data_IF_836179861959
#
_entry.id   IF_836179861959
#
_cell.length_a   1.000
_cell.length_b   1.000
_cell.length_c   1.000
_cell.angle_alpha   90.00
_cell.angle_beta   90.00
_cell.angle_gamma   90.00
#
_symmetry.space_group_name_H-M   'P 1'
#
loop_
_entity.id
_entity.type
_entity.pdbx_description
1 polymer ?
#
# COMPACT_ATOMS: atom_id res chain seq x y z
N UNK A 1 -13.25 18.76 4.58
CA UNK A 1 -12.29 17.78 5.44
C UNK A 1 -11.73 18.24 6.62
N UNK A 2 -12.09 17.89 7.83
CA UNK A 2 -11.00 18.05 9.00
C UNK A 2 -9.80 17.95 8.75
N UNK A 3 -9.31 18.93 10.27
CA UNK A 3 -7.68 17.67 10.04
C UNK A 3 -7.79 16.32 10.24
N UNK A 4 -8.85 15.92 10.90
CA UNK A 4 -8.80 14.25 11.59
C UNK A 4 -9.61 13.26 10.34
N UNK A 5 -10.49 13.90 9.77
CA UNK A 5 -11.10 13.45 8.43
C UNK A 5 -10.32 12.94 7.30
N UNK A 6 -8.77 13.57 6.93
CA UNK A 6 -7.91 13.49 6.46
C UNK A 6 -7.08 12.61 7.05
N UNK A 7 -6.84 11.85 8.00
CA UNK A 7 -6.22 10.72 8.67
C UNK A 7 -6.16 9.45 8.15
N UNK A 8 -5.60 8.79 7.25
CA UNK A 8 -5.64 7.52 6.54
C UNK A 8 -4.89 6.61 6.64
N UNK A 9 -5.09 5.10 6.40
CA UNK A 9 -4.54 4.01 6.01
C UNK A 9 -4.32 3.03 5.08
N UNK A 10 -3.14 2.79 4.71
CA UNK A 10 -3.28 2.28 3.64
C UNK A 10 -3.77 0.88 4.04
N UNK A 11 -4.24 -0.14 3.49
CA UNK A 11 -4.48 -1.37 3.29
C UNK A 11 -4.40 -2.46 2.02
N UNK A 12 -3.12 -3.39 2.06
CA UNK A 12 -2.77 -4.01 0.86
C UNK A 12 -2.77 -5.74 1.15
N UNK A 13 -3.29 -6.21 0.37
CA UNK A 13 -3.21 -7.69 -0.14
C UNK A 13 -3.39 -8.17 -1.17
N UNK A 14 -3.14 -9.49 -1.64
CA UNK A 14 -3.10 -10.32 -2.70
C UNK A 14 -4.30 -10.92 -2.76
N UNK A 15 -4.81 -10.89 -4.00
CA UNK A 15 -5.90 -12.53 -4.79
C UNK A 15 -5.03 -13.35 -5.52
N UNK A 16 -5.79 -14.34 -5.86
CA UNK A 16 -5.22 -15.06 -6.35
C UNK A 16 -6.18 -14.97 -8.10
N UNK A 17 -5.63 -15.34 -8.94
CA UNK A 17 -6.28 -15.03 -9.95
C UNK A 17 -6.57 -16.04 -10.95
N UNK A 18 -7.18 -16.70 -11.86
CA UNK A 18 -7.40 -17.31 -13.39
C UNK A 18 -6.24 -17.08 -13.62
N UNK A 19 -5.22 -17.98 -14.28
CA UNK A 19 -3.90 -17.50 -15.05
C UNK A 19 -3.78 -17.80 -15.98
N UNK A 20 -4.98 -18.23 -17.03
CA UNK A 20 -5.77 -18.05 -17.84
C UNK A 20 -5.66 -16.74 -19.03
N UNK A 21 -5.10 -17.25 -20.35
CA UNK A 21 -4.61 -16.31 -20.92
C UNK A 21 -6.04 -15.46 -21.73
N UNK A 22 -6.39 -14.23 -21.65
CA UNK A 22 -7.07 -13.06 -22.21
C UNK A 22 -6.44 -12.72 -22.99
N UNK A 23 -7.18 -11.82 -24.42
CA UNK A 23 -6.41 -10.92 -25.19
C UNK A 23 -7.96 -9.78 -24.77
N UNK A 24 -6.62 -8.44 -23.96
CA UNK A 24 -7.31 -7.24 -24.78
C UNK A 24 -7.41 -6.70 -26.33
N UNK A 25 -8.90 -6.58 -26.61
CA UNK A 25 -9.11 -5.80 -28.24
C UNK A 25 -8.36 -4.67 -27.84
N UNK A 26 -8.83 -3.81 -27.33
CA UNK A 26 -8.41 -2.13 -27.07
C UNK A 26 -6.98 -1.95 -26.76
N UNK A 27 -6.32 -2.97 -26.57
CA UNK A 27 -4.92 -2.49 -26.06
C UNK A 27 -4.03 -3.11 -27.20
N UNK A 28 -4.92 -4.45 -27.50
CA UNK A 28 -4.22 -5.22 -28.84
C UNK A 28 -2.47 -5.99 -27.67
N UNK A 29 -3.57 -6.59 -26.84
CA UNK A 29 -2.17 -7.17 -25.81
C UNK A 29 -2.98 -8.70 -25.55
N UNK A 30 -1.97 -9.66 -25.20
CA UNK A 30 -2.38 -10.83 -24.85
C UNK A 30 -1.73 -10.64 -23.01
N UNK A 31 -2.73 -11.09 -22.01
CA UNK A 31 -2.02 -10.69 -20.72
C UNK A 31 -2.91 -12.37 -19.96
N UNK A 32 -1.69 -12.20 -19.08
CA UNK A 32 -2.53 -13.39 -17.91
C UNK A 32 -1.33 -12.79 -16.99
N UNK A 33 -2.38 -13.52 -15.16
CA UNK A 33 -1.82 -13.21 -14.24
C UNK A 33 -2.46 -14.09 -13.48
N UNK A 34 -1.42 -15.09 -12.24
CA UNK A 34 -1.92 -15.49 -11.57
C UNK A 34 -2.21 -14.97 -10.30
N UNK A 35 -1.89 -13.66 -9.93
CA UNK A 35 -1.96 -13.16 -8.29
C UNK A 35 -2.40 -11.60 -9.05
N UNK A 36 -3.48 -10.88 -8.26
CA UNK A 36 -3.19 -9.07 -8.13
C UNK A 36 -2.75 -8.70 -7.06
N UNK A 37 -1.71 -8.14 -7.20
CA UNK A 37 -1.66 -7.35 -5.58
C UNK A 37 -2.43 -5.80 -5.59
N UNK A 38 -3.31 -5.79 -4.57
CA UNK A 38 -4.42 -4.59 -4.54
C UNK A 38 -4.09 -3.97 -3.36
N UNK A 39 -3.92 -2.25 -3.61
CA UNK A 39 -3.70 -1.37 -2.16
C UNK A 39 -4.64 -0.34 -2.35
N UNK A 40 -5.25 -0.56 -0.97
CA UNK A 40 -6.48 0.45 -0.59
C UNK A 40 -6.12 1.71 0.54
N UNK A 41 -6.72 3.26 0.26
CA UNK A 41 -6.43 3.55 1.12
C UNK A 41 -7.57 3.83 1.84
N UNK A 42 -7.48 4.04 3.38
CA UNK A 42 -8.96 3.72 3.66
C UNK A 42 -8.89 4.98 4.66
N UNK A 43 -9.63 5.92 5.27
CA UNK A 43 -10.18 6.39 6.12
C UNK A 43 -9.84 6.02 7.21
N UNK A 44 -9.12 6.80 8.55
CA UNK A 44 -9.43 6.40 9.80
C UNK A 44 -10.00 6.66 10.50
N UNK A 45 -10.59 7.97 10.38
CA UNK A 45 -11.44 8.95 11.22
C UNK A 45 -13.19 9.16 10.20
N UNK A 46 -12.91 8.59 9.25
CA UNK A 46 -13.88 8.45 8.19
C UNK A 46 -14.28 8.01 7.41
N UNK A 47 -15.73 7.59 6.52
CA UNK A 47 -16.04 6.01 6.49
C UNK A 47 -15.80 6.31 4.86
N UNK A 48 -14.70 5.97 4.72
CA UNK A 48 -14.19 6.23 3.41
C UNK A 48 -13.76 5.10 2.72
N UNK A 49 -13.39 4.12 1.65
CA UNK A 49 -11.78 3.65 1.26
C UNK A 49 -12.25 3.39 -0.33
N UNK A 50 -11.09 3.78 -0.61
CA UNK A 50 -10.99 3.71 -2.90
C UNK A 50 -9.03 2.79 -3.02
N UNK A 51 -9.56 1.97 -3.77
CA UNK A 51 -8.01 1.37 -4.61
C UNK A 51 -7.06 2.35 -4.82
N UNK A 52 -6.11 2.36 -4.60
CA UNK A 52 -4.54 3.33 -5.31
C UNK A 52 -4.05 2.70 -6.11
N UNK A 53 -4.02 1.28 -5.95
CA UNK A 53 -2.32 0.77 -6.50
C UNK A 53 -3.30 -0.79 -7.18
N UNK A 54 -3.01 -0.81 -7.94
CA UNK A 54 -3.07 -2.37 -8.78
C UNK A 54 -1.70 -3.03 -9.34
N UNK A 55 -1.16 -4.41 -8.66
CA UNK A 55 0.07 -4.95 -9.78
C UNK A 55 -0.52 -6.18 -10.07
N UNK A 56 -0.16 -6.75 -11.39
CA UNK A 56 -0.16 -7.97 -11.72
C UNK A 56 0.94 -9.13 -11.73
N UNK A 57 1.14 -9.95 -10.70
CA UNK A 57 2.20 -11.00 -10.73
C UNK A 57 3.31 -10.51 -9.80
N UNK A 58 3.79 -9.31 -9.62
CA UNK A 58 4.51 -9.00 -9.09
C UNK A 58 4.03 -8.36 -7.29
N UNK A 59 4.99 -8.87 -6.31
CA UNK A 59 4.64 -8.61 -5.02
C UNK A 59 5.02 -7.03 -4.77
N UNK A 60 4.03 -6.38 -3.75
CA UNK A 60 4.12 -5.55 -3.05
C UNK A 60 5.92 -4.62 -2.55
N UNK A 61 6.02 -3.65 -2.91
CA UNK A 61 7.38 -2.70 -2.86
C UNK A 61 7.26 -1.94 -2.03
N UNK A 62 8.38 -1.08 -1.33
CA UNK A 62 8.58 0.24 -0.69
C UNK A 62 8.34 1.25 -1.77
N UNK A 63 9.05 1.09 -2.94
CA UNK A 63 8.76 2.08 -4.07
C UNK A 63 7.54 2.48 -4.57
N UNK A 64 6.55 1.45 -4.82
CA UNK A 64 5.50 1.88 -5.01
C UNK A 64 4.13 1.77 -4.15
N UNK A 65 4.88 1.97 -2.49
CA UNK A 65 4.42 2.53 -1.29
C UNK A 65 4.77 3.60 -1.05
N UNK A 66 5.85 3.83 -1.48
CA UNK A 66 6.31 5.71 -1.72
C UNK A 66 5.20 6.39 -2.19
N UNK A 67 5.19 5.80 -3.62
CA UNK A 67 4.75 6.51 -4.50
C UNK A 67 3.34 6.97 -4.47
N UNK A 68 2.39 5.99 -4.11
CA UNK A 68 0.94 6.15 -3.45
C UNK A 68 0.94 6.91 -2.15
N UNK A 69 2.22 6.71 -1.36
CA UNK A 69 1.83 7.80 -0.05
C UNK A 69 2.42 9.27 -0.38
N UNK A 70 3.10 9.04 -1.52
CA UNK A 70 3.44 11.00 -1.61
C UNK A 70 2.22 11.51 -3.03
N UNK A 71 1.66 10.91 -3.95
CA UNK A 71 0.42 11.12 -4.61
C UNK A 71 -0.33 11.35 -3.55
N UNK A 72 -0.74 10.57 -2.50
CA UNK A 72 -2.31 11.02 -1.25
C UNK A 72 -1.70 12.02 -0.86
N UNK A 73 -0.49 12.20 0.01
CA UNK A 73 -0.13 13.79 0.83
C UNK A 73 -0.06 14.85 -0.62
N UNK A 74 0.29 15.27 -1.55
CA UNK A 74 0.13 15.69 -2.35
C UNK A 74 -1.54 16.60 -2.83
N UNK A 75 -2.04 15.04 -1.99
CA UNK A 75 -3.92 15.82 -1.85
C UNK A 75 -4.32 16.40 -0.61
N UNK A 76 -3.54 16.90 0.01
CA UNK A 76 -3.78 16.76 1.31
C UNK A 76 -4.16 15.56 2.13
N UNK A 77 -3.68 14.72 2.01
CA UNK A 77 -4.49 13.75 3.08
C UNK A 77 -3.00 13.21 3.89
N UNK A 78 -2.92 12.73 5.19
CA UNK A 78 -2.14 12.48 6.09
C UNK A 78 -2.33 10.92 5.68
N UNK A 79 -1.11 9.48 5.54
CA UNK A 79 -0.70 8.27 6.22
C UNK A 79 -0.10 8.46 6.79
N UNK A 80 -0.75 7.72 7.83
CA UNK A 80 -0.45 7.51 9.27
C UNK A 80 -0.09 6.34 9.79
N UNK A 81 -0.78 4.92 8.81
CA UNK A 81 -0.17 3.59 8.95
C UNK A 81 -0.09 2.89 7.63
N UNK A 82 0.64 2.05 7.62
CA UNK A 82 0.20 0.60 6.54
C UNK A 82 -0.14 -0.57 7.15
N UNK A 83 -0.61 -1.36 6.47
CA UNK A 83 -1.76 -2.79 7.07
C UNK A 83 -1.04 -3.85 5.90
N UNK A 84 -0.06 -4.74 6.15
CA UNK A 84 -0.36 -5.87 5.27
C UNK A 84 -0.65 -7.71 5.93
N UNK A 85 -1.03 -8.25 5.16
CA UNK A 85 -0.41 -9.85 5.84
C UNK A 85 0.21 -10.30 6.25
N UNK A 86 1.04 -11.24 6.92
CA UNK A 86 2.04 -11.81 7.02
C UNK A 86 2.33 -12.42 5.73
N UNK A 87 2.57 -12.92 4.89
CA UNK A 87 3.34 -13.22 3.97
C UNK A 87 4.95 -13.67 3.59
N UNK A 88 5.79 -13.39 3.85
CA UNK A 88 7.11 -14.00 3.85
C UNK A 88 7.44 -12.72 2.86
N UNK A 89 6.76 -12.39 2.09
CA UNK A 89 7.40 -11.39 0.67
C UNK A 89 7.03 -10.01 1.86
N UNK A 90 6.06 -9.56 2.52
CA UNK A 90 5.21 -8.62 3.18
C UNK A 90 6.75 -8.40 4.56
N UNK A 91 6.74 -9.51 5.06
CA UNK A 91 7.42 -9.33 6.27
C UNK A 91 8.90 -8.92 5.43
N UNK A 92 9.79 -9.74 4.61
CA UNK A 92 10.92 -9.21 3.96
C UNK A 92 10.84 -7.66 3.63
N UNK A 93 10.27 -7.23 3.06
CA UNK A 93 9.73 -5.93 2.43
C UNK A 93 10.31 -4.59 3.73
N UNK A 94 8.97 -5.38 4.91
CA UNK A 94 9.71 -4.40 6.15
C UNK A 94 10.75 -4.32 7.05
N UNK A 95 11.24 -5.50 6.79
CA UNK A 95 12.25 -5.81 7.33
C UNK A 95 13.31 -5.12 6.41
N UNK A 96 13.87 -5.19 5.29
CA UNK A 96 14.51 -3.98 4.56
C UNK A 96 13.99 -2.37 4.68
N UNK A 97 13.17 -1.72 5.13
CA UNK A 97 12.63 -0.69 5.03
C UNK A 97 13.22 -0.45 6.60
N UNK A 98 13.81 -0.98 7.79
CA UNK A 98 13.83 -1.11 8.83
C UNK A 98 13.15 -1.38 9.70
N UNK A 99 12.16 -2.35 9.70
CA UNK A 99 11.04 -2.35 10.88
C UNK A 99 11.98 -3.83 11.07
N UNK A 100 11.28 -3.37 13.02
CA UNK A 100 11.61 -4.55 13.59
C UNK A 100 11.20 -4.92 14.85
N UNK A 101 10.91 -5.51 16.09
CA UNK A 101 10.59 -5.56 17.64
C UNK A 101 10.77 -4.28 17.91
N UNK A 102 11.60 -3.86 17.86
CA UNK A 102 12.13 -2.78 19.23
C UNK A 102 11.71 -1.28 17.65
N UNK A 103 11.27 -1.47 16.27
CA UNK A 103 11.08 -0.61 15.19
C UNK A 103 9.59 -0.47 14.80
N UNK A 104 8.78 -0.18 15.27
CA UNK A 104 7.82 -0.29 14.32
C UNK A 104 7.36 0.76 13.65
N UNK A 105 7.91 1.80 13.58
CA UNK A 105 7.66 2.90 12.21
C UNK A 105 9.24 3.58 11.00
N UNK A 106 8.78 3.65 10.37
CA UNK A 106 9.62 3.73 8.93
C UNK A 106 9.60 5.79 9.25
N UNK A 107 10.44 6.33 9.61
CA UNK A 107 10.66 7.46 9.36
C UNK A 107 10.88 8.16 7.78
N UNK A 108 10.00 9.03 7.51
CA UNK A 108 10.16 9.58 6.00
C UNK A 108 11.17 10.83 6.49
N UNK A 109 11.65 11.49 5.58
CA UNK A 109 12.22 12.39 5.52
C UNK A 109 11.71 13.36 4.61
N UNK A 110 10.80 14.23 4.72
CA UNK A 110 10.15 15.22 4.20
C UNK A 110 11.00 16.38 4.74
N UNK A 111 11.14 17.17 3.80
CA UNK A 111 11.91 18.93 4.11
C UNK A 111 11.22 19.32 4.82
N UNK A 112 10.03 19.20 4.26
CA UNK A 112 8.69 20.20 4.88
C UNK A 112 8.11 20.27 6.14
N UNK A 113 7.50 18.81 6.65
CA UNK A 113 7.38 18.30 8.10
C UNK A 113 7.59 16.78 8.52
N UNK A 114 8.69 16.78 9.57
CA UNK A 114 8.77 15.43 10.07
C UNK A 114 7.47 14.26 10.14
N UNK A 115 6.92 13.93 8.94
CA UNK A 115 5.56 13.20 9.81
C UNK A 115 6.25 11.81 9.74
N UNK A 116 5.81 10.87 10.50
CA UNK A 116 6.33 9.41 10.72
C UNK A 116 5.23 8.33 10.47
N UNK A 117 5.73 7.62 9.38
CA UNK A 117 4.73 6.25 9.23
C UNK A 117 4.81 5.65 10.12
N UNK A 118 4.16 4.93 11.10
CA UNK A 118 3.69 3.94 11.61
C UNK A 118 3.22 2.58 10.61
N UNK A 119 3.99 1.13 10.81
CA UNK A 119 3.31 0.35 10.69
C UNK A 119 3.01 -0.66 11.46
N UNK A 120 2.05 -1.10 11.14
CA UNK A 120 1.29 -2.03 12.10
C UNK A 120 0.73 -3.13 11.91
N UNK A 121 1.71 -3.86 12.14
CA UNK A 121 1.02 -5.70 11.76
C UNK A 121 0.30 -5.99 12.25
N UNK A 122 -0.64 -6.49 11.49
CA UNK A 122 -2.02 -7.02 11.92
C UNK A 122 -1.54 -8.91 11.90
N UNK A 123 -2.05 -8.94 13.51
CA UNK A 123 -2.10 -10.17 13.67
C UNK A 123 -3.64 -10.76 12.94
N UNK A 124 -4.04 -11.20 11.99
CA UNK A 124 -4.85 -12.34 12.16
C UNK A 124 -4.63 -13.63 12.86
#
# INVERSE_FOLDING_TARGET
MSGMERLCVLCFDEMSLNGGWCYDQMTNRAMSATKLQLLMVRGLCASWRQPCYYGMSAPMNMTSINDVVDDLEVTGLRVIAAVSDMEPSNERMWRQAGVSDSQSCIARRKPSRPERLRYLKFLE
#
